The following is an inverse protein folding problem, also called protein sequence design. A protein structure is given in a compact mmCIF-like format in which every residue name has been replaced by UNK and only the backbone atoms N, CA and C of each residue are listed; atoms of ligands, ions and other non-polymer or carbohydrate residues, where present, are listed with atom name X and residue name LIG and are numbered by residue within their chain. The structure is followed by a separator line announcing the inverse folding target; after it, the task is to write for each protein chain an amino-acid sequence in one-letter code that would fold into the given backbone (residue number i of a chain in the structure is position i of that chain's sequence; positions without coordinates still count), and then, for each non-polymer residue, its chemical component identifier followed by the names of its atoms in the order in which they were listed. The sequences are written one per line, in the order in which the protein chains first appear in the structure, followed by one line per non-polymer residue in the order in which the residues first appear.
data_IF_709941679520
#
_entry.id   IF_709941679520
#
_cell.length_a   1.000
_cell.length_b   1.000
_cell.length_c   1.000
_cell.angle_alpha   90.00
_cell.angle_beta   90.00
_cell.angle_gamma   90.00
#
_symmetry.space_group_name_H-M   'P 1'
#
loop_
_entity.id
_entity.type
_entity.pdbx_description
1 polymer ?
#
# COMPACT_ATOMS: atom_id res chain seq x y z
N UNK A 1 18.20 -0.65 29.18
CA UNK A 1 18.35 -1.96 28.41
C UNK A 1 17.15 -2.43 27.37
N UNK A 2 17.31 -2.51 26.31
CA UNK A 2 17.03 -2.82 25.20
C UNK A 2 16.34 -4.29 25.82
N UNK A 3 14.88 -4.92 25.62
CA UNK A 3 14.13 -5.57 26.05
C UNK A 3 14.63 -6.46 24.83
N UNK A 4 15.86 -7.81 25.39
CA UNK A 4 15.66 -9.00 24.43
C UNK A 4 15.16 -10.00 24.20
N UNK A 5 13.53 -9.37 24.43
CA UNK A 5 12.78 -10.39 23.68
C UNK A 5 12.21 -10.47 21.75
N UNK A 6 12.29 -11.28 21.57
CA UNK A 6 11.95 -11.54 19.87
C UNK A 6 10.34 -11.19 20.02
N UNK A 7 8.82 -11.12 20.94
CA UNK A 7 8.10 -10.69 20.57
C UNK A 7 7.32 -9.51 21.60
N UNK A 8 6.80 -8.63 21.44
CA UNK A 8 5.86 -8.00 22.59
C UNK A 8 4.84 -8.89 23.31
N UNK A 9 4.88 -8.58 24.68
CA UNK A 9 3.64 -9.20 25.54
C UNK A 9 2.35 -8.31 24.84
N UNK A 10 1.25 -9.57 25.78
CA UNK A 10 -0.08 -9.27 25.39
C UNK A 10 -0.58 -7.81 24.95
N UNK A 11 -0.28 -7.53 26.69
CA UNK A 11 -0.71 -6.09 26.88
C UNK A 11 0.37 -4.88 25.94
N UNK A 12 1.38 -5.42 25.40
CA UNK A 12 2.08 -4.10 24.66
C UNK A 12 1.44 -4.27 23.41
N UNK A 13 1.45 -5.43 22.92
CA UNK A 13 0.72 -5.77 21.61
C UNK A 13 -0.93 -5.01 21.28
N UNK A 14 -1.53 -5.26 22.43
CA UNK A 14 -2.90 -4.91 22.24
C UNK A 14 -2.92 -3.15 22.04
N UNK A 15 -2.16 -2.23 23.12
CA UNK A 15 -1.67 -0.90 23.24
C UNK A 15 -1.35 -0.52 22.28
N UNK A 16 -0.50 -0.74 21.37
CA UNK A 16 0.39 -1.22 19.75
C UNK A 16 -0.77 -0.47 18.98
N UNK A 17 -1.91 -1.68 18.75
CA UNK A 17 -2.49 -2.02 17.79
C UNK A 17 -3.82 -0.98 18.04
N UNK A 18 -3.97 -0.43 19.26
CA UNK A 18 -5.00 0.24 19.36
C UNK A 18 -4.29 1.88 19.02
N UNK A 19 -3.13 1.91 19.45
CA UNK A 19 -2.36 3.57 18.97
C UNK A 19 -2.24 3.83 17.33
N UNK A 20 -1.82 2.90 16.96
CA UNK A 20 -1.61 2.95 15.28
C UNK A 20 -3.02 2.45 14.76
N UNK A 21 -4.41 2.35 15.64
CA UNK A 21 -5.67 2.37 14.81
C UNK A 21 -5.94 4.27 15.05
N UNK A 22 -5.66 4.93 15.97
CA UNK A 22 -5.77 6.25 16.27
C UNK A 22 -4.92 6.85 15.55
N UNK A 23 -3.94 6.66 15.21
CA UNK A 23 -2.91 7.34 14.04
C UNK A 23 -3.89 7.29 12.81
N UNK A 24 -4.29 6.14 12.23
CA UNK A 24 -4.75 5.86 10.66
C UNK A 24 -5.59 6.51 10.94
N UNK A 25 -7.17 6.64 11.72
CA UNK A 25 -8.11 7.54 11.94
C UNK A 25 -7.69 9.10 11.75
N UNK A 26 -6.58 9.58 12.65
CA UNK A 26 -6.15 10.66 12.65
C UNK A 26 -5.82 11.35 11.38
N UNK A 27 -5.26 10.57 10.57
CA UNK A 27 -4.63 10.51 9.17
C UNK A 27 -5.41 10.66 8.19
N UNK A 28 -6.81 10.33 8.34
CA UNK A 28 -8.12 9.68 7.30
C UNK A 28 -7.30 8.49 6.11
N UNK A 29 -6.89 7.52 7.23
CA UNK A 29 -6.39 6.49 5.98
C UNK A 29 -7.76 5.44 6.61
N UNK A 30 -8.63 5.88 7.10
CA UNK A 30 -9.62 4.72 7.22
C UNK A 30 -11.46 5.54 7.78
N UNK A 31 -12.26 4.56 7.02
CA UNK A 31 -13.27 5.61 7.24
C UNK A 31 -14.18 4.52 7.79
N UNK A 32 -15.36 5.44 8.75
CA UNK A 32 -15.92 4.57 9.18
C UNK A 32 -15.76 3.26 10.11
N UNK A 33 -15.79 2.15 9.78
CA UNK A 33 -14.84 0.42 10.40
C UNK A 33 -13.84 0.12 9.54
N UNK A 34 -13.19 0.82 8.28
CA UNK A 34 -12.26 -0.02 7.54
C UNK A 34 -11.24 -0.06 8.01
N UNK A 35 -10.47 -1.10 7.48
CA UNK A 35 -8.78 -1.14 7.84
C UNK A 35 -8.84 -2.11 8.76
N UNK A 36 -7.47 -2.93 9.03
CA UNK A 36 -6.87 -3.96 10.23
C UNK A 36 -5.66 -3.70 10.56
N UNK A 37 -5.41 -4.37 11.59
CA UNK A 37 -4.16 -4.19 12.32
C UNK A 37 -3.45 -5.27 12.88
N UNK A 38 -2.92 -6.17 12.99
CA UNK A 38 -2.32 -7.31 13.98
C UNK A 38 -1.12 -7.05 14.15
N UNK A 39 -0.23 -8.26 15.13
CA UNK A 39 0.79 -8.17 15.98
C UNK A 39 1.35 -9.68 16.10
N UNK A 40 2.37 -10.19 15.98
CA UNK A 40 2.88 -11.82 16.77
C UNK A 40 3.41 -11.45 17.81
N UNK A 41 2.67 -12.17 18.81
CA UNK A 41 3.44 -12.49 20.04
C UNK A 41 3.62 -13.41 20.52
N UNK A 42 3.94 -14.45 19.59
CA UNK A 42 4.74 -15.73 19.61
C UNK A 42 5.05 -16.09 18.00
N UNK A 43 5.27 -17.19 17.80
CA UNK A 43 5.81 -18.04 16.40
C UNK A 43 4.19 -18.57 15.82
N UNK A 44 3.17 -18.37 16.43
CA UNK A 44 1.98 -19.11 16.00
C UNK A 44 1.01 -18.19 16.36
N UNK A 45 1.09 -17.21 17.31
CA UNK A 45 -0.02 -16.25 17.69
C UNK A 45 0.40 -14.80 17.42
N UNK A 46 -0.98 -14.05 17.35
CA UNK A 46 -1.50 -13.22 16.77
C UNK A 46 -2.29 -12.04 17.75
N UNK A 47 -2.43 -10.97 17.89
CA UNK A 47 -3.24 -10.22 17.94
C UNK A 47 -4.26 -9.64 16.84
N UNK A 48 -4.92 -9.21 16.64
CA UNK A 48 -5.73 -8.47 15.48
C UNK A 48 -6.84 -7.79 16.19
N UNK A 49 -7.18 -6.74 14.97
CA UNK A 49 -8.26 -5.82 15.31
C UNK A 49 -9.77 -6.77 14.94
N UNK A 50 -10.58 -6.23 15.87
CA UNK A 50 -11.89 -6.52 15.47
C UNK A 50 -13.02 -6.66 14.39
N UNK A 51 -13.61 -6.77 14.09
CA UNK A 51 -14.50 -6.86 13.05
C UNK A 51 -15.92 -5.35 13.04
N UNK A 52 -15.99 -4.90 12.65
CA UNK A 52 -17.13 -3.46 12.53
C UNK A 52 -16.04 -2.80 13.45
N UNK A 53 -15.63 -1.95 14.34
CA UNK A 53 -15.30 -1.14 14.93
C UNK A 53 -13.94 -0.19 14.43
N UNK A 54 -14.60 0.78 14.71
CA UNK A 54 -13.51 2.55 14.14
C UNK A 54 -12.34 1.62 14.65
N UNK A 55 -11.08 2.11 13.76
CA UNK A 55 -9.84 2.06 14.23
C UNK A 55 -9.62 3.29 15.32
N UNK A 56 -9.96 4.27 15.18
CA UNK A 56 -10.06 5.55 16.19
C UNK A 56 -10.38 6.00 17.80
N UNK A 57 -10.78 4.34 17.80
CA UNK A 57 -12.37 4.25 19.09
C UNK A 57 -12.01 2.69 19.72
N UNK A 58 -11.11 2.31 18.85
CA UNK A 58 -10.76 0.74 19.77
C UNK A 58 -10.21 0.80 21.15
N UNK A 59 -10.29 -0.20 21.96
CA UNK A 59 -9.87 -0.23 22.89
C UNK A 59 -9.15 -1.71 23.58
N UNK A 60 -8.21 -1.82 23.99
CA UNK A 60 -7.42 -2.97 24.23
C UNK A 60 -8.41 -4.56 24.53
N UNK A 61 -9.34 -4.41 25.09
CA UNK A 61 -10.23 -5.26 25.60
C UNK A 61 -11.18 -6.02 24.35
N UNK A 62 -11.14 -5.05 23.25
CA UNK A 62 -11.94 -5.93 22.10
C UNK A 62 -11.28 -6.21 21.07
N UNK A 63 -9.82 -6.33 21.10
CA UNK A 63 -9.09 -7.11 20.94
C UNK A 63 -9.00 -8.68 20.13
N UNK A 64 -8.67 -9.17 19.08
CA UNK A 64 -9.14 -10.55 19.52
C UNK A 64 -7.73 -11.67 19.16
N UNK A 65 -7.41 -12.47 19.91
CA UNK A 65 -6.18 -13.34 19.82
C UNK A 65 -6.48 -14.76 19.39
N UNK A 66 -5.42 -14.86 18.10
CA UNK A 66 -5.74 -16.35 17.53
C UNK A 66 -4.77 -16.99 16.99
N UNK A 67 -4.66 -17.78 16.43
CA UNK A 67 -3.62 -19.00 15.78
C UNK A 67 -3.28 -18.07 14.94
N UNK A 68 -2.36 -18.13 13.80
CA UNK A 68 -1.99 -18.82 12.38
C UNK A 68 -2.79 -19.64 11.53
N UNK A 69 -3.09 -20.57 11.83
CA UNK A 69 -3.81 -21.38 11.10
C UNK A 69 -5.43 -21.07 11.40
N UNK A 70 -6.09 -19.63 11.82
CA UNK A 70 -7.13 -19.06 11.93
C UNK A 70 -8.08 -19.53 13.57
N UNK A 71 -7.13 -19.94 14.10
CA UNK A 71 -8.28 -21.01 15.12
C UNK A 71 -8.28 -19.12 16.18
N UNK A 72 -9.45 -19.06 16.38
CA UNK A 72 -9.85 -17.76 17.84
C UNK A 72 -9.47 -18.64 18.81
N UNK A 73 -8.35 -17.73 19.63
CA UNK A 73 -8.28 -18.23 21.21
C UNK A 73 -8.76 -17.88 22.13
N UNK A 74 -9.12 -16.11 21.75
CA UNK A 74 -9.72 -15.01 22.95
C UNK A 74 -9.95 -14.18 21.93
N UNK A 75 -11.33 -13.31 22.25
CA UNK A 75 -11.99 -12.37 22.01
C UNK A 75 -12.78 -11.64 22.56
N UNK A 76 -13.13 -10.27 22.21
CA UNK A 76 -14.03 -9.43 22.82
C UNK A 76 -15.54 -10.01 22.47
N UNK A 77 -16.49 -8.81 22.20
CA UNK A 77 -17.76 -8.83 21.90
C UNK A 77 -17.52 -9.45 20.22
N UNK A 78 -17.00 -9.23 19.69
CA UNK A 78 -16.68 -9.38 18.39
C UNK A 78 -15.61 -10.04 17.64
N UNK A 79 -15.62 -10.77 16.95
CA UNK A 79 -14.45 -11.70 15.95
C UNK A 79 -13.77 -11.47 15.17
N UNK A 80 -12.45 -11.67 14.76
CA UNK A 80 -11.43 -11.08 14.06
C UNK A 80 -12.16 -10.12 12.66
N UNK A 81 -11.33 -9.05 12.17
CA UNK A 81 -11.80 -8.98 10.73
C UNK A 81 -11.61 -9.89 10.02
N UNK A 82 -12.99 -9.41 8.92
CA UNK A 82 -13.45 -10.59 7.69
C UNK A 82 -11.80 -10.71 7.11
N UNK A 83 -10.89 -9.50 6.85
CA UNK A 83 -9.63 -9.81 5.94
C UNK A 83 -8.35 -10.10 6.89
N UNK A 84 -8.46 -10.64 8.13
CA UNK A 84 -7.55 -11.15 8.92
C UNK A 84 -6.76 -12.14 7.68
N UNK A 85 -7.42 -13.14 6.90
CA UNK A 85 -6.85 -13.96 6.04
C UNK A 85 -5.50 -13.54 5.27
N UNK A 86 -5.59 -11.86 4.92
CA UNK A 86 -5.03 -11.60 4.43
C UNK A 86 -3.45 -11.26 5.33
N UNK A 87 -3.62 -11.06 6.40
CA UNK A 87 -2.57 -11.33 7.36
C UNK A 87 -1.70 -12.24 7.69
N UNK A 88 -3.12 -13.13 8.23
CA UNK A 88 -2.11 -14.16 8.28
C UNK A 88 -1.00 -15.14 7.12
N UNK A 89 -1.79 -14.66 5.75
CA UNK A 89 -1.33 -15.03 4.31
C UNK A 89 0.38 -14.92 4.56
N UNK A 90 0.14 -13.32 4.76
CA UNK A 90 1.60 -12.23 4.82
C UNK A 90 2.35 -13.11 6.04
N UNK A 91 2.13 -13.12 6.98
CA UNK A 91 3.41 -14.13 8.17
C UNK A 91 3.23 -15.46 8.03
N UNK A 92 2.61 -16.05 6.81
CA UNK A 92 2.91 -17.39 6.48
C UNK A 92 4.24 -17.49 5.69
N UNK A 93 3.87 -16.93 4.63
CA UNK A 93 5.12 -16.54 3.55
C UNK A 93 6.57 -15.63 3.84
N UNK A 94 6.10 -14.49 4.94
CA UNK A 94 7.36 -13.56 5.27
C UNK A 94 7.34 -13.90 6.84
N UNK A 95 8.42 -14.81 7.34
CA UNK A 95 8.59 -15.50 8.65
C UNK A 95 9.27 -13.96 9.21
N UNK A 96 9.67 -12.89 8.55
CA UNK A 96 10.04 -11.85 9.71
C UNK A 96 8.94 -10.86 9.56
N UNK A 97 8.15 -10.93 8.98
CA UNK A 97 6.82 -9.93 9.52
C UNK A 97 6.76 -10.56 10.68
N UNK A 98 6.56 -9.47 11.74
CA UNK A 98 5.90 -9.13 13.07
C UNK A 98 4.49 -8.16 13.24
N UNK A 99 4.60 -7.47 12.50
CA UNK A 99 3.31 -6.51 12.21
C UNK A 99 2.63 -6.45 11.27
N UNK A 100 1.56 -6.31 10.85
CA UNK A 100 0.59 -5.88 9.47
C UNK A 100 -0.52 -5.09 9.43
N UNK A 101 -0.02 -4.23 8.48
CA UNK A 101 -1.47 -2.78 8.55
C UNK A 101 -2.04 -2.78 7.57
N UNK A 102 -3.36 -3.15 7.42
CA UNK A 102 -3.94 -2.69 6.19
C UNK A 102 -4.94 -1.20 6.46
N UNK A 103 -5.21 -0.45 5.65
CA UNK A 103 -5.66 0.59 5.24
C UNK A 103 -5.97 1.20 3.97
N UNK A 104 -7.07 2.28 3.65
CA UNK A 104 -7.66 2.65 2.77
C UNK A 104 -6.88 4.39 2.49
N UNK A 105 -5.98 4.57 2.57
CA UNK A 105 -5.35 5.91 2.51
C UNK A 105 -5.12 6.44 1.43
N UNK A 106 -5.79 7.76 1.13
CA UNK A 106 -6.56 8.79 0.28
C UNK A 106 -5.79 8.40 -1.43
N UNK A 107 -4.81 8.55 -1.02
CA UNK A 107 -4.04 8.73 -2.11
C UNK A 107 -3.20 7.66 -2.86
N UNK A 108 -2.82 6.59 -2.24
CA UNK A 108 -2.37 5.45 -2.50
C UNK A 108 -3.71 4.21 -3.18
N UNK A 109 -4.77 4.42 -2.14
CA UNK A 109 -6.24 3.69 -2.81
C UNK A 109 -6.26 4.56 -4.08
N UNK A 110 -6.45 5.88 -4.08
CA UNK A 110 -6.25 6.06 -6.11
C UNK A 110 -5.63 5.33 -6.99
N UNK A 111 -4.52 6.03 -6.72
CA UNK A 111 -2.75 4.64 -7.18
C UNK A 111 -3.92 2.98 -7.70
N UNK A 112 -4.00 2.71 -6.80
CA UNK A 112 -5.13 1.10 -6.76
C UNK A 112 -5.71 1.10 -7.49
N UNK A 113 -6.78 2.20 -7.40
CA UNK A 113 -7.89 2.37 -7.85
C UNK A 113 -7.71 2.17 -9.56
N UNK A 114 -6.86 3.11 -9.96
CA UNK A 114 -6.10 3.19 -11.03
C UNK A 114 -4.99 1.99 -11.69
N UNK A 115 -4.75 1.01 -10.51
CA UNK A 115 -4.53 -0.04 -11.05
C UNK A 115 -2.58 -0.17 -11.17
N UNK A 116 -2.55 1.09 -10.77
CA UNK A 116 -0.69 1.71 -10.91
C UNK A 116 0.42 1.56 -9.55
N UNK A 117 1.14 0.59 -9.58
CA UNK A 117 2.26 0.29 -8.54
C UNK A 117 2.69 1.84 -8.16
N UNK A 118 3.75 1.75 -7.27
CA UNK A 118 4.41 3.03 -6.88
C UNK A 118 6.23 2.62 -7.03
N UNK A 119 6.70 2.49 -8.34
CA UNK A 119 7.92 2.74 -8.36
C UNK A 119 8.90 3.51 -9.08
N UNK A 120 8.15 4.22 -9.18
CA UNK A 120 9.26 5.73 -8.98
C UNK A 120 10.75 6.24 -8.51
N UNK A 121 11.99 5.94 -9.24
CA UNK A 121 12.59 6.67 -8.63
C UNK A 121 13.13 8.16 -8.26
N UNK A 122 12.33 8.70 -7.59
CA UNK A 122 12.06 10.19 -7.44
C UNK A 122 12.72 10.51 -5.77
N UNK A 123 12.50 9.63 -4.92
CA UNK A 123 12.28 9.81 -3.51
C UNK A 123 13.50 9.01 -3.21
N UNK A 124 14.50 9.53 -2.21
CA UNK A 124 15.45 8.51 -1.88
C UNK A 124 14.52 7.44 -0.72
N UNK A 125 14.41 8.04 0.44
CA UNK A 125 13.27 7.54 1.73
C UNK A 125 12.35 6.85 1.33
N UNK A 126 11.52 6.71 0.16
CA UNK A 126 11.09 5.65 -0.26
C UNK A 126 11.86 4.60 -0.30
N UNK A 127 12.68 4.72 -1.16
CA UNK A 127 13.61 3.80 -2.02
C UNK A 127 14.24 2.55 -1.22
N UNK A 128 14.44 3.78 0.22
CA UNK A 128 15.40 2.76 1.31
C UNK A 128 14.41 2.02 1.80
N UNK A 129 13.32 2.48 2.73
CA UNK A 129 12.33 2.06 3.47
C UNK A 129 10.91 1.14 2.84
N UNK A 130 10.70 1.66 1.41
CA UNK A 130 9.85 0.71 0.65
C UNK A 130 10.76 0.03 -0.22
N UNK A 131 11.31 0.47 -1.27
CA UNK A 131 11.41 0.49 -2.35
C UNK A 131 10.16 0.26 -3.17
N UNK A 132 9.86 -0.78 -4.00
CA UNK A 132 8.87 -0.49 -5.17
C UNK A 132 7.40 -0.74 -4.09
N UNK A 133 5.94 -0.37 -4.70
CA UNK A 133 4.94 -0.81 -4.50
C UNK A 133 4.18 -1.38 -5.13
N UNK A 134 4.57 -2.54 -5.70
CA UNK A 134 3.26 -3.19 -6.47
C UNK A 134 1.64 -3.40 -6.20
N UNK A 135 1.37 -2.95 -7.33
CA UNK A 135 -0.54 -3.12 -7.42
C UNK A 135 -0.54 -4.57 -7.86
N UNK A 136 -1.62 -5.16 -7.19
CA UNK A 136 -1.72 -6.56 -7.35
C UNK A 136 -3.37 -6.31 -7.66
N UNK A 137 -3.73 -7.71 -8.37
CA UNK A 137 -5.14 -7.55 -9.13
C UNK A 137 -5.82 -7.51 -8.40
N UNK A 138 -7.73 -7.40 -8.56
CA UNK A 138 -8.41 -7.23 -7.86
C UNK A 138 -9.12 -8.16 -7.25
N UNK A 139 -9.82 -8.60 -6.18
CA UNK A 139 -10.33 -9.46 -5.40
C UNK A 139 -11.24 -8.80 -4.47
N UNK A 140 -12.07 -9.22 -4.24
CA UNK A 140 -13.32 -9.18 -3.77
C UNK A 140 -13.01 -9.48 -2.13
N UNK A 141 -13.24 -8.40 -1.25
CA UNK A 141 -12.90 -7.86 0.16
C UNK A 141 -13.38 -9.05 1.03
N UNK A 142 -12.35 -9.76 1.74
CA UNK A 142 -12.72 -11.09 2.80
C UNK A 142 -12.75 -12.06 1.91
N UNK A 143 -12.90 -12.38 0.44
CA UNK A 143 -12.47 -13.16 -0.12
C UNK A 143 -11.08 -14.47 -0.13
N UNK A 144 -10.84 -15.61 -0.49
CA UNK A 144 -9.55 -16.31 -0.30
C UNK A 144 -8.65 -15.73 -1.45
N UNK A 145 -9.43 -14.81 -2.50
CA UNK A 145 -8.76 -14.67 -3.90
C UNK A 145 -7.32 -13.64 -3.14
N UNK A 146 -7.81 -12.42 -2.33
CA UNK A 146 -6.73 -11.78 -1.31
C UNK A 146 -5.51 -12.26 -1.14
N UNK A 147 -5.57 -13.24 -0.10
CA UNK A 147 -4.62 -14.18 -0.01
C UNK A 147 -3.65 -14.49 -0.85
N UNK A 148 -4.58 -15.03 -1.91
CA UNK A 148 -3.79 -15.90 -2.89
C UNK A 148 -2.91 -14.79 -3.83
N UNK A 149 -3.65 -13.96 -4.07
CA UNK A 149 -3.09 -12.56 -5.12
C UNK A 149 -1.61 -11.91 -4.33
N UNK A 150 -1.75 -11.65 -2.90
CA UNK A 150 -0.29 -11.19 -2.40
C UNK A 150 0.40 -12.11 -2.03
N UNK A 151 0.23 -13.39 -2.28
CA UNK A 151 1.14 -14.40 -1.47
C UNK A 151 2.42 -14.40 -2.65
N UNK A 152 2.62 -14.02 -3.80
CA UNK A 152 3.75 -14.23 -4.54
C UNK A 152 4.70 -13.03 -4.21
N UNK A 153 4.38 -11.81 -3.70
CA UNK A 153 4.92 -11.15 -3.06
C UNK A 153 5.12 -10.17 -1.36
N UNK A 154 4.63 -11.65 -0.79
CA UNK A 154 5.01 -10.79 0.77
C UNK A 154 6.20 -11.58 1.12
N UNK A 155 6.99 -11.81 0.28
CA UNK A 155 9.12 -12.48 0.89
C UNK A 155 9.38 -11.30 0.10
N UNK A 156 9.03 -10.71 -1.15
CA UNK A 156 9.87 -9.68 -1.40
C UNK A 156 10.00 -8.30 -1.70
N UNK A 157 8.56 -8.09 -0.91
CA UNK A 157 7.96 -6.75 -0.94
C UNK A 157 7.82 -6.24 0.41
N UNK A 158 7.29 -4.95 1.02
CA UNK A 158 7.53 -4.30 2.30
C UNK A 158 6.15 -4.04 1.89
N UNK A 159 5.14 -3.79 1.20
CA UNK A 159 4.13 -3.10 1.15
C UNK A 159 2.99 -3.39 -0.16
N UNK A 160 2.20 -3.26 -0.92
CA UNK A 160 1.71 -3.67 -1.46
C UNK A 160 -0.06 -2.39 -1.60
N UNK A 161 -0.01 -2.24 -3.02
CA UNK A 161 -1.75 -1.67 -3.60
C UNK A 161 -2.07 -2.78 -3.31
N UNK A 162 -3.30 -2.63 -3.08
CA UNK A 162 -5.09 -3.81 -3.52
C UNK A 162 -5.90 -3.37 -4.86
N UNK A 163 -5.73 -3.59 -5.66
CA UNK A 163 -6.58 -2.99 -6.94
C UNK A 163 -7.94 -2.92 -6.06
N UNK A 164 -8.50 -1.39 -6.75
CA UNK A 164 -9.94 -1.50 -6.38
C UNK A 164 -10.27 -1.12 -4.46
N UNK A 165 -9.31 -1.45 -3.85
CA UNK A 165 -9.23 -1.23 -2.68
C UNK A 165 -8.70 -0.54 -1.61
N UNK A 166 -7.01 -0.73 -1.45
CA UNK A 166 -6.60 -0.36 -0.82
C UNK A 166 -4.70 -0.46 -0.65
N UNK A 167 -3.94 -0.34 0.69
CA UNK A 167 -2.90 -0.31 0.39
C UNK A 167 -2.57 -1.69 1.99
N UNK A 168 -1.66 -2.34 1.76
CA UNK A 168 -0.77 -3.34 2.66
C UNK A 168 0.19 -3.21 2.92
N UNK A 169 0.81 -3.29 4.35
CA UNK A 169 2.27 -3.09 4.33
C UNK A 169 2.45 -3.94 5.69
N UNK A 170 3.62 -4.51 5.75
CA UNK A 170 4.55 -5.45 7.20
C UNK A 170 5.56 -5.22 7.44
N UNK A 171 5.82 -5.20 8.61
CA UNK A 171 7.23 -5.53 9.02
C UNK A 171 7.88 -6.22 9.84
N UNK A 172 9.18 -6.11 10.31
CA UNK A 172 9.61 -6.75 11.39
C UNK A 172 9.22 -6.45 12.90
N UNK A 173 8.48 -5.34 12.86
CA UNK A 173 7.59 -4.65 14.18
C UNK A 173 6.17 -4.24 13.67
N UNK A 174 5.38 -4.08 14.33
CA UNK A 174 4.24 -3.52 14.18
C UNK A 174 4.53 -2.21 13.86
N UNK A 175 5.17 -1.64 14.51
CA UNK A 175 5.71 0.07 14.17
C UNK A 175 6.39 -0.04 12.77
N UNK A 176 7.14 -0.57 12.47
CA UNK A 176 7.54 -0.91 11.01
C UNK A 176 6.61 -0.89 10.10
N UNK A 177 5.34 -1.96 10.16
CA UNK A 177 4.48 -1.83 9.09
C UNK A 177 3.17 -0.65 9.17
N UNK A 178 3.46 -0.17 10.10
CA UNK A 178 2.78 1.22 10.18
C UNK A 178 3.76 2.65 9.58
N UNK A 179 4.62 2.65 9.98
CA UNK A 179 5.39 3.53 8.85
C UNK A 179 5.60 3.22 7.56
N UNK A 180 6.35 2.25 7.04
CA UNK A 180 6.02 1.43 5.42
C UNK A 180 4.52 2.00 5.03
N UNK A 181 3.22 1.27 6.06
CA UNK A 181 2.01 2.08 5.10
C UNK A 181 1.73 3.54 5.54
N UNK A 182 2.47 4.50 5.82
CA UNK A 182 2.49 5.74 6.01
C UNK A 182 3.60 6.16 4.90
N UNK A 183 4.55 5.63 4.65
CA UNK A 183 5.65 5.99 3.64
C UNK A 183 5.13 5.40 2.65
N UNK A 184 4.02 4.68 2.11
CA UNK A 184 3.63 3.78 1.15
C UNK A 184 2.38 5.62 0.53
N UNK A 185 1.47 6.29 1.43
CA UNK A 185 0.68 7.31 1.35
C UNK A 185 1.68 8.15 0.78
N UNK A 186 2.68 8.54 1.72
CA UNK A 186 3.54 9.76 1.50
C UNK A 186 4.13 10.14 0.20
N UNK A 187 4.73 8.47 -0.20
CA UNK A 187 5.07 7.94 -1.64
C UNK A 187 4.15 8.75 -2.69
N UNK A 188 2.94 8.29 -2.71
CA UNK A 188 1.97 8.08 -3.55
C UNK A 188 1.52 9.83 -3.67
N UNK A 189 1.35 10.27 -2.64
CA UNK A 189 1.59 12.33 -2.17
C UNK A 189 2.09 12.38 -3.48
N UNK A 190 3.54 12.00 -3.30
CA UNK A 190 4.33 12.99 -3.58
C UNK A 190 4.73 12.95 -5.08
N UNK A 191 4.46 10.86 -6.04
CA UNK A 191 4.12 10.63 -7.28
C UNK A 191 3.25 12.10 -7.90
N UNK A 192 2.30 11.72 -6.91
CA UNK A 192 0.74 13.13 -7.61
C UNK A 192 1.14 14.30 -8.11
N UNK A 193 1.93 14.92 -6.78
CA UNK A 193 2.46 16.35 -6.83
C UNK A 193 3.07 16.74 -8.06
N UNK A 194 4.00 15.60 -8.08
CA UNK A 194 5.11 16.04 -9.15
C UNK A 194 4.92 15.70 -10.63
N UNK A 195 3.86 14.60 -10.88
CA UNK A 195 3.12 13.91 -12.02
C UNK A 195 2.23 15.59 -12.52
N UNK A 196 1.52 15.23 -11.56
CA UNK A 196 0.16 16.30 -12.12
C UNK A 196 0.03 17.37 -11.49
N UNK A 197 0.62 18.10 -10.63
CA UNK A 197 0.91 19.21 -9.78
C UNK A 197 2.10 19.97 -10.84
N UNK A 198 2.81 19.80 -10.62
CA UNK A 198 3.85 20.15 -11.17
C UNK A 198 4.45 19.67 -12.60
N UNK A 199 3.93 18.69 -12.82
CA UNK A 199 4.53 18.19 -14.13
C UNK A 199 6.00 17.69 -14.37
N UNK A 200 6.67 17.88 -13.50
CA UNK A 200 7.74 17.39 -13.86
C UNK A 200 8.27 16.65 -12.27
N UNK A 201 9.41 15.61 -12.95
CA UNK A 201 10.10 14.96 -11.63
C UNK A 201 11.56 14.81 -11.95
N UNK A 202 12.45 14.92 -11.26
CA UNK A 202 13.78 14.48 -11.39
C UNK A 202 13.89 12.86 -10.94
N UNK A 203 14.08 12.54 -11.83
CA UNK A 203 14.35 10.79 -11.95
C UNK A 203 15.73 10.30 -11.62
N UNK A 204 16.22 9.74 -10.63
CA UNK A 204 17.38 9.02 -9.90
C UNK A 204 18.08 8.40 -11.07
N UNK A 205 19.30 8.78 -11.28
CA UNK A 205 20.32 8.23 -12.24
C UNK A 205 20.46 6.42 -11.74
N UNK A 206 20.65 5.68 -12.44
CA UNK A 206 21.06 3.81 -11.98
C UNK A 206 21.98 4.12 -10.91
N UNK A 207 23.05 5.19 -11.12
CA UNK A 207 24.34 4.99 -9.95
C UNK A 207 24.01 5.27 -8.45
N UNK A 208 22.81 6.28 -9.08
CA UNK A 208 22.13 7.16 -6.97
C UNK A 208 21.45 6.22 -6.83
N UNK A 209 19.88 4.93 -7.77
CA UNK A 209 19.28 4.40 -7.54
C UNK A 209 20.15 2.79 -6.31
N UNK A 210 21.76 2.35 -7.02
CA UNK A 210 22.96 1.91 -6.69
C UNK A 210 22.85 2.19 -5.24
N UNK A 211 23.49 3.02 -4.92
CA UNK A 211 23.81 3.93 -3.69
C UNK A 211 22.91 3.81 -2.92
N UNK A 212 21.77 4.06 -3.22
CA UNK A 212 20.05 4.48 -2.08
C UNK A 212 19.95 2.47 -1.41
N UNK A 213 20.66 1.47 -2.91
CA UNK A 213 20.37 0.04 -2.43
C UNK A 213 21.07 -0.19 -1.60
N UNK A 214 22.46 -0.05 -1.74
CA UNK A 214 23.78 0.46 -0.95
C UNK A 214 23.49 0.62 0.73
N UNK A 215 23.28 1.68 0.76
CA UNK A 215 22.24 1.98 2.03
C UNK A 215 21.39 1.45 2.64
N UNK A 216 20.27 0.68 2.11
CA UNK A 216 19.16 0.37 2.26
C UNK A 216 19.68 -1.34 2.94
N UNK A 217 20.66 -1.66 2.03
CA UNK A 217 21.23 -3.10 2.61
C UNK A 217 22.27 -3.26 4.08
N UNK A 218 22.63 -1.74 3.89
CA UNK A 218 23.70 -1.57 5.33
C UNK A 218 22.69 -1.51 6.90
N UNK A 219 21.23 -0.90 6.39
CA UNK A 219 20.48 -1.33 7.41
C UNK A 219 19.65 -1.96 7.61
N UNK A 220 19.93 -3.05 6.92
CA UNK A 220 19.56 -4.75 7.02
C UNK A 220 18.10 -4.79 6.28
N UNK A 221 17.74 -3.46 6.03
CA UNK A 221 16.50 -3.96 4.84
C UNK A 221 16.46 -4.59 3.56
N UNK A 222 16.69 -6.19 3.22
CA UNK A 222 16.84 -6.80 2.26
C UNK A 222 15.75 -7.20 1.13
N UNK A 223 14.05 -6.20 1.63
CA UNK A 223 13.64 -6.69 1.03
C UNK A 223 12.56 -5.67 -0.20
N UNK A 224 11.90 -5.00 -0.37
CA UNK A 224 11.41 -4.12 -1.19
C UNK A 224 11.71 -3.64 -2.58
N UNK A 225 11.98 -4.83 -3.60
CA UNK A 225 11.98 -4.64 -4.58
C UNK A 225 13.28 -3.54 -5.24
N UNK A 226 13.30 -3.37 -6.52
CA UNK A 226 14.35 -1.74 -6.75
C UNK A 226 13.43 -1.60 -7.91
N UNK A 227 12.98 0.00 -8.71
CA UNK A 227 12.49 0.65 -9.39
C UNK A 227 13.13 0.66 -10.65
N UNK A 228 12.66 0.53 -11.45
CA UNK A 228 13.10 0.98 -12.75
C UNK A 228 13.87 2.66 -12.84
N UNK A 229 15.11 2.28 -12.82
CA UNK A 229 16.04 3.80 -13.09
C UNK A 229 16.49 4.20 -14.54
N UNK A 230 16.90 5.75 -14.73
CA UNK A 230 16.75 6.24 -15.81
C UNK A 230 18.58 6.23 -16.17
N UNK A 231 19.16 5.33 -17.35
CA UNK A 231 20.18 5.18 -17.51
C UNK A 231 21.00 6.30 -18.17
N UNK A 232 20.02 7.88 -17.96
CA UNK A 232 21.24 9.08 -18.30
C UNK A 232 20.32 9.97 -17.26
N UNK A 233 20.85 11.06 -16.32
CA UNK A 233 20.43 11.91 -16.23
C UNK A 233 19.25 12.76 -16.88
N UNK A 234 17.87 12.44 -16.69
CA UNK A 234 16.99 12.79 -17.97
C UNK A 234 17.22 14.58 -18.06
N UNK A 235 17.16 15.58 -18.87
CA UNK A 235 17.08 16.37 -18.87
C UNK A 235 15.54 16.89 -18.80
N UNK A 236 15.00 17.58 -18.40
CA UNK A 236 13.86 17.63 -17.90
C UNK A 236 12.44 17.92 -18.75
N UNK A 237 12.61 17.17 -19.37
CA UNK A 237 12.00 17.47 -20.92
C UNK A 237 11.30 16.36 -21.44
N UNK A 238 11.71 15.04 -20.93
CA UNK A 238 11.07 14.01 -21.42
C UNK A 238 10.03 13.11 -20.90
N UNK A 239 9.36 13.65 -19.58
CA UNK A 239 9.19 12.91 -18.61
C UNK A 239 7.72 13.19 -18.71
N UNK A 240 6.90 14.50 -19.39
CA UNK A 240 5.41 14.52 -19.48
C UNK A 240 4.43 13.70 -20.24
N UNK A 241 5.26 12.96 -21.29
CA UNK A 241 4.34 12.01 -22.54
C UNK A 241 4.84 10.48 -22.54
N UNK A 242 4.99 10.61 -21.05
CA UNK A 242 4.97 8.45 -21.03
C UNK A 242 4.46 8.34 -20.26
N UNK A 243 2.92 7.68 -20.74
CA UNK A 243 2.06 6.46 -20.62
C UNK A 243 3.34 5.56 -20.56
N UNK A 244 3.80 5.34 -19.75
CA UNK A 244 5.29 4.23 -19.48
C UNK A 244 3.98 2.82 -19.67
N UNK A 245 4.12 2.39 -20.75
CA UNK A 245 3.33 0.72 -20.39
C UNK A 245 4.20 0.39 -19.05
N UNK A 246 2.76 -0.20 -18.10
CA UNK A 246 3.33 -0.86 -16.90
C UNK A 246 4.43 -1.90 -17.56
N UNK A 247 5.57 -1.90 -16.67
CA UNK A 247 6.60 -3.00 -16.97
C UNK A 247 5.90 -4.42 -17.08
N UNK A 248 6.07 -5.10 -17.93
CA UNK A 248 5.22 -6.45 -17.78
C UNK A 248 6.02 -7.77 -16.37
N UNK A 249 5.32 -7.31 -15.47
CA UNK A 249 5.51 -8.75 -14.85
C UNK A 249 5.28 -9.60 -15.42
N UNK A 250 6.39 -10.81 -15.17
CA UNK A 250 6.40 -12.25 -16.01
C UNK A 250 5.13 -12.57 -16.10
N UNK A 251 4.22 -12.60 -14.90
CA UNK A 251 3.23 -12.93 -14.96
C UNK A 251 1.66 -12.45 -15.37
N UNK A 252 1.38 -11.71 -16.03
CA UNK A 252 0.28 -11.00 -16.72
C UNK A 252 0.57 -11.21 -18.42
N UNK A 253 0.99 -12.00 -18.17
CA UNK A 253 0.12 -13.56 -19.71
C UNK A 253 -1.03 -14.41 -19.76
N UNK A 254 -1.85 -13.99 -19.00
CA UNK A 254 -2.94 -14.59 -19.43
C UNK A 254 -4.49 -13.60 -19.53
N UNK A 255 -4.88 -13.28 -21.01
CA UNK A 255 -6.13 -13.38 -21.57
C UNK A 255 -7.11 -13.54 -20.42
N UNK A 256 -7.63 -12.18 -20.05
CA UNK A 256 -9.08 -12.14 -19.47
C UNK A 256 -9.78 -11.59 -20.69
N UNK A 257 -10.33 -12.11 -21.61
CA UNK A 257 -11.71 -12.40 -22.19
C UNK A 257 -12.31 -11.41 -22.34
N UNK A 258 -12.73 -10.28 -22.22
CA UNK A 258 -13.03 -8.97 -21.72
C UNK A 258 -13.29 -7.93 -23.52
N UNK A 259 -13.92 -8.12 -24.34
CA UNK A 259 -14.05 -7.46 -24.87
C UNK A 259 -14.23 -5.53 -24.97
N UNK A 260 -13.07 -5.02 -24.10
CA UNK A 260 -13.41 -3.86 -25.05
C UNK A 260 -13.12 -3.14 -26.16
N UNK A 261 -14.75 -3.05 -26.22
CA UNK A 261 -15.17 -1.89 -27.92
C UNK A 261 -14.05 -0.92 -27.71
N UNK A 262 -12.86 -0.79 -29.00
CA UNK A 262 -12.61 0.27 -28.97
C UNK A 262 -13.52 1.36 -29.56
N UNK A 263 -14.03 2.00 -29.03
CA UNK A 263 -14.77 3.63 -29.09
C UNK A 263 -13.63 4.54 -28.47
N UNK A 264 -12.19 4.86 -29.05
CA UNK A 264 -11.62 5.76 -28.38
C UNK A 264 -12.53 7.24 -29.05
N UNK A 265 -13.98 7.48 -28.55
CA UNK A 265 -13.80 8.92 -29.11
C UNK A 265 -12.82 10.06 -28.28
N UNK A 266 -12.22 10.22 -29.69
CA UNK A 266 -11.14 11.80 -29.06
C UNK A 266 -11.79 12.84 -28.81
N UNK A 267 -11.89 12.94 -27.68
CA UNK A 267 -12.41 14.32 -27.06
C UNK A 267 -11.58 15.32 -27.77
N UNK A 268 -12.05 15.93 -28.58
CA UNK A 268 -12.04 17.01 -29.14
C UNK A 268 -12.05 18.54 -27.80
N UNK A 269 -11.23 18.73 -27.47
CA UNK A 269 -11.10 19.73 -26.31
C UNK A 269 -11.61 21.43 -27.03
N UNK A 270 -10.96 21.33 -28.29
CA UNK A 270 -10.78 22.51 -29.19
C UNK A 270 -12.92 22.69 -29.12
N UNK A 271 -13.54 21.84 -29.33
CA UNK A 271 -15.18 21.75 -29.63
C UNK A 271 -15.55 22.00 -28.58
N UNK A 272 -15.06 21.42 -27.50
CA UNK A 272 -15.63 21.48 -25.66
C UNK A 272 -15.47 23.01 -25.35
N UNK A 273 -14.23 23.58 -25.64
CA UNK A 273 -13.84 25.00 -25.14
C UNK A 273 -14.63 25.74 -26.14
N UNK A 274 -14.99 25.30 -27.06
CA UNK A 274 -15.78 26.32 -27.96
C UNK A 274 -17.32 26.40 -27.47
N UNK A 275 -17.59 25.33 -26.99
CA UNK A 275 -19.23 25.54 -26.83
C UNK A 275 -19.37 26.04 -25.22
N UNK A 276 -18.39 26.04 -24.65
CA UNK A 276 -18.23 26.22 -22.98
C UNK A 276 -18.06 27.90 -23.42
N UNK A 277 -17.99 28.11 -24.43
CA UNK A 277 -17.28 29.98 -24.60
C UNK A 277 -18.47 30.40 -24.92
N UNK A 278 -18.95 29.98 -26.14
CA UNK A 278 -20.68 30.14 -26.59
C UNK A 278 -21.71 30.28 -25.19
N UNK A 279 -21.59 29.31 -24.33
CA UNK A 279 -22.87 29.11 -23.34
C UNK A 279 -22.55 30.23 -22.56
N UNK A 280 -21.12 30.79 -22.30
CA UNK A 280 -20.92 31.58 -21.38
C UNK A 280 -21.58 32.97 -21.59
N UNK A 281 -20.95 33.11 -22.92
CA UNK A 281 -21.77 34.57 -23.89
C UNK A 281 -23.03 34.63 -24.12
N UNK A 282 -23.57 33.45 -23.96
CA UNK A 282 -25.09 33.66 -23.71
C UNK A 282 -25.68 34.05 -22.33
N UNK A 283 -24.64 33.38 -21.41
CA UNK A 283 -25.66 33.79 -20.17
C UNK A 283 -25.35 35.13 -19.38
N UNK A 284 -24.65 35.98 -20.45
CA UNK A 284 -24.99 37.91 -20.56
C UNK A 284 -24.96 38.50 -21.58
N UNK A 285 -26.30 38.14 -21.74
CA UNK A 285 -27.31 38.82 -22.59
C UNK A 285 -28.57 38.72 -21.77
#
# INVERSE_FOLDING_TARGET
MPNDRKYPTDSEAKKLIVEIGKRMYLKNFVAANDGNISCKVDDDIIWTTPTGVSKGFMSEDQMVKMRLDGTVLSQGERGPSSEVKMHLRIYYENPQAMGVCHAHPPISTSFAIAGIGLDKAIYPEALVNLGTVPCVHYEAPGSQGIPDSIAPYARDYNALLLANHGAVAWGPSLMDAWYRLESTEHYAMVIMYTGNIIGKANVLSCEQVTELIEIRNKLGITSGGIPPCSARPTNTQDVIAGHSPVGSSPLLDKSCGCAVNKAQSDIDVQAITQAVLERLKSLNR
#
